data_IF_714234617453
#
_entry.id   IF_714234617453
#
_cell.length_a   1.000
_cell.length_b   1.000
_cell.length_c   1.000
_cell.angle_alpha   90.00
_cell.angle_beta   90.00
_cell.angle_gamma   90.00
#
_symmetry.space_group_name_H-M   'P 1'
#
loop_
_entity.id
_entity.type
_entity.pdbx_description
1 polymer ?
#
# COMPACT_ATOMS: atom_id res chain seq x y z
N UNK A 1 2.52 -7.27 -22.23
CA UNK A 1 2.33 -6.22 -21.21
C UNK A 1 2.96 -5.88 -20.06
N UNK A 2 3.28 -4.78 -20.17
CA UNK A 2 4.18 -4.18 -18.93
C UNK A 2 2.96 -4.38 -17.15
N UNK A 3 3.54 -5.05 -16.98
CA UNK A 3 3.19 -4.77 -15.40
C UNK A 3 4.13 -4.60 -13.91
N UNK A 4 4.02 -3.49 -13.76
CA UNK A 4 5.03 -3.29 -12.79
C UNK A 4 4.83 -4.51 -11.65
N UNK A 5 4.37 -4.72 -10.91
CA UNK A 5 4.09 -5.98 -10.04
C UNK A 5 3.49 -7.13 -10.41
N UNK A 6 4.47 -8.47 -10.48
CA UNK A 6 3.85 -9.55 -10.36
C UNK A 6 3.24 -9.88 -9.36
N UNK A 7 2.38 -10.87 -9.20
CA UNK A 7 1.33 -11.58 -8.41
C UNK A 7 2.34 -11.99 -6.96
N UNK A 8 1.69 -11.66 -5.55
CA UNK A 8 2.68 -11.23 -3.82
C UNK A 8 3.39 -10.99 -4.16
N UNK A 9 3.95 -9.48 -5.12
CA UNK A 9 4.55 -8.55 -5.20
C UNK A 9 4.20 -7.38 -4.20
N UNK A 10 5.09 -6.80 -3.82
CA UNK A 10 4.70 -5.96 -2.54
C UNK A 10 5.25 -4.11 -2.93
N UNK A 11 4.36 -3.18 -2.37
CA UNK A 11 4.56 -1.75 -2.89
C UNK A 11 4.78 -1.77 -1.26
N UNK A 12 5.92 -0.77 -1.26
CA UNK A 12 5.85 0.15 0.48
C UNK A 12 5.95 1.99 -0.45
N UNK A 13 4.89 2.52 0.52
CA UNK A 13 4.45 4.32 0.20
C UNK A 13 4.89 4.87 1.29
N UNK A 14 5.82 5.82 1.61
CA UNK A 14 5.83 7.00 2.56
C UNK A 14 5.74 7.93 2.51
N UNK A 15 4.49 8.40 3.00
CA UNK A 15 4.00 9.96 2.89
C UNK A 15 2.91 10.28 4.36
N UNK A 16 2.59 11.70 4.11
CA UNK A 16 2.35 12.49 4.87
C UNK A 16 0.55 11.31 5.23
N UNK A 17 0.21 11.18 6.01
CA UNK A 17 -1.15 10.63 6.70
C UNK A 17 -2.37 10.73 5.54
N UNK A 18 -2.38 12.06 5.09
CA UNK A 18 -3.69 12.36 3.93
C UNK A 18 -3.35 11.84 2.75
N UNK A 19 -2.64 11.13 2.02
CA UNK A 19 -1.56 11.08 0.95
C UNK A 19 -2.33 9.06 1.21
N UNK A 20 -1.67 8.54 2.44
CA UNK A 20 -1.40 7.67 2.70
C UNK A 20 -2.93 6.70 2.93
N UNK A 21 -3.53 7.46 3.23
CA UNK A 21 -5.35 7.34 3.73
C UNK A 21 -5.60 6.73 2.18
N UNK A 22 -5.67 8.19 1.28
CA UNK A 22 -6.19 7.80 -0.24
C UNK A 22 -5.57 6.66 -1.12
N UNK A 23 -4.06 6.26 -0.92
CA UNK A 23 -3.78 5.51 -1.40
C UNK A 23 -4.26 4.10 -0.46
N UNK A 24 -4.23 3.45 0.70
CA UNK A 24 -5.16 3.14 1.48
C UNK A 24 -6.50 2.76 0.49
N UNK A 25 -7.31 3.37 0.19
CA UNK A 25 -8.82 3.47 -0.29
C UNK A 25 -8.11 2.45 -1.80
N UNK A 26 -7.26 3.17 -2.35
CA UNK A 26 -6.96 2.90 -3.77
C UNK A 26 -7.00 1.34 -3.63
N UNK A 27 -5.71 1.15 -2.91
CA UNK A 27 -5.45 -0.14 -2.59
C UNK A 27 -6.52 -1.29 -2.07
N UNK A 28 -7.37 -1.04 -1.29
CA UNK A 28 -8.75 -1.39 -0.68
C UNK A 28 -9.77 -2.07 -2.76
N UNK A 29 -9.66 -0.78 -2.66
CA UNK A 29 -10.46 -1.16 -4.40
C UNK A 29 -10.31 -1.83 -5.15
N UNK A 30 -8.90 -2.21 -5.83
CA UNK A 30 -8.06 -3.05 -6.46
C UNK A 30 -7.40 -4.19 -5.41
N UNK A 31 -8.81 -4.90 -4.39
CA UNK A 31 -8.33 -6.05 -3.68
C UNK A 31 -6.87 -6.27 -2.93
N UNK A 32 -5.70 -5.26 -3.31
CA UNK A 32 -4.96 -5.55 -2.39
C UNK A 32 -5.04 -5.24 -0.78
N UNK A 33 -3.90 -6.18 -0.24
CA UNK A 33 -3.61 -6.32 0.95
C UNK A 33 -2.95 -4.89 1.15
N UNK A 34 -3.38 -3.91 2.51
CA UNK A 34 -2.83 -2.78 2.51
C UNK A 34 -3.03 -2.76 4.20
N UNK A 35 -1.60 -2.33 4.53
CA UNK A 35 -1.38 -1.88 6.12
C UNK A 35 -0.57 -0.45 6.47
N UNK A 36 -1.15 -0.03 7.29
CA UNK A 36 -0.94 1.28 7.54
C UNK A 36 0.37 1.22 8.97
N UNK A 37 1.60 1.61 8.94
CA UNK A 37 2.73 2.05 9.73
C UNK A 37 3.01 2.64 10.15
N UNK A 38 3.19 3.27 11.55
CA UNK A 38 3.04 3.90 12.12
C UNK A 38 4.38 5.20 12.25
N UNK A 39 5.49 5.80 11.92
CA UNK A 39 6.40 5.71 12.26
C UNK A 39 6.75 7.15 13.62
N UNK A 40 7.01 6.43 14.83
CA UNK A 40 6.68 7.28 15.92
C UNK A 40 8.14 7.84 16.03
N UNK A 41 8.13 9.02 14.71
CA UNK A 41 9.41 9.63 15.46
C UNK A 41 8.42 11.53 15.47
N UNK A 42 7.20 11.41 15.89
CA UNK A 42 6.43 12.27 15.79
C UNK A 42 6.12 13.50 14.10
N UNK A 43 6.15 12.69 13.62
CA UNK A 43 6.07 13.20 11.93
C UNK A 43 4.64 12.77 11.75
N UNK A 44 3.90 13.45 11.00
CA UNK A 44 2.83 12.92 10.17
C UNK A 44 3.16 11.93 9.07
N UNK A 45 4.18 11.27 9.23
CA UNK A 45 4.51 10.62 7.99
C UNK A 45 3.96 8.54 8.28
N UNK A 46 3.60 8.53 7.59
CA UNK A 46 2.92 7.08 7.68
C UNK A 46 3.43 6.28 6.78
N UNK A 47 3.55 4.84 6.58
CA UNK A 47 4.33 3.86 5.56
C UNK A 47 2.87 3.25 5.09
N UNK A 48 2.76 3.05 3.99
CA UNK A 48 1.69 2.20 3.23
C UNK A 48 2.57 0.91 2.61
N UNK A 49 2.37 -0.12 2.95
CA UNK A 49 2.59 -1.30 2.48
C UNK A 49 1.25 -2.24 2.37
N UNK A 50 1.43 -2.28 0.65
CA UNK A 50 0.59 -2.78 -0.34
C UNK A 50 0.83 -4.51 -0.39
N UNK A 51 0.02 -5.39 -0.46
CA UNK A 51 0.36 -6.66 -1.03
C UNK A 51 -0.45 -6.99 -2.18
N UNK A 52 0.19 -7.51 -3.42
CA UNK A 52 -0.96 -7.79 -4.53
C UNK A 52 -1.14 -9.15 -4.64
N UNK A 53 -2.36 -9.30 -3.90
CA UNK A 53 -2.47 -11.17 -4.10
C UNK A 53 -2.93 -11.72 -4.84
N UNK A 54 -2.13 -12.96 -4.66
CA UNK A 54 -2.07 -14.08 -6.18
C UNK A 54 -3.51 -14.79 -6.05
N UNK A 55 -4.37 -13.74 -6.97
CA UNK A 55 -5.32 -14.26 -7.58
C UNK A 55 -5.40 -16.23 -8.23
N UNK A 56 -5.37 -16.85 -7.30
CA UNK A 56 -5.88 -18.43 -7.93
C UNK A 56 -7.25 -18.21 -8.39
N UNK A 57 -7.88 -18.42 -9.48
CA UNK A 57 -8.86 -18.72 -10.42
C UNK A 57 -9.48 -20.31 -9.80
#
# INVERSE_FOLDING_TARGET
MDRILRPEGWIILSDTLGTIEKARTLAAQIRWEARVIDLQNGSDQRLLVCQKPFVRK
#
